data_IF_838290822988
#
_entry.id   IF_838290822988
#
_cell.length_a   1.000
_cell.length_b   1.000
_cell.length_c   1.000
_cell.angle_alpha   90.00
_cell.angle_beta   90.00
_cell.angle_gamma   90.00
#
_symmetry.space_group_name_H-M   'P 1'
#
loop_
_entity.id
_entity.type
_entity.pdbx_description
1 polymer ?
#
# COMPACT_ATOMS: atom_id res chain seq x y z
N UNK A 1 4.41 -29.93 -21.71
CA UNK A 1 5.67 -29.00 -21.90
C UNK A 1 5.13 -27.63 -20.70
N UNK A 2 4.45 -26.51 -21.97
CA UNK A 2 3.65 -25.49 -21.57
C UNK A 2 3.14 -24.97 -20.05
N UNK A 3 2.15 -25.93 -19.68
CA UNK A 3 1.37 -25.83 -18.53
C UNK A 3 2.43 -26.43 -17.04
N UNK A 4 3.32 -27.39 -17.84
CA UNK A 4 4.62 -27.67 -16.21
C UNK A 4 5.43 -26.72 -16.05
N UNK A 5 5.78 -26.20 -17.41
CA UNK A 5 6.22 -24.40 -16.57
C UNK A 5 5.85 -23.35 -15.75
N UNK A 6 4.36 -23.07 -16.75
CA UNK A 6 3.71 -21.94 -16.40
C UNK A 6 3.32 -22.60 -14.78
N UNK A 7 2.59 -23.94 -14.25
CA UNK A 7 2.76 -24.51 -12.97
C UNK A 7 3.86 -23.82 -11.85
N UNK A 8 4.96 -24.19 -12.32
CA UNK A 8 6.12 -23.92 -11.64
C UNK A 8 6.45 -22.97 -11.15
N UNK A 9 6.22 -22.01 -12.16
CA UNK A 9 6.55 -20.42 -11.97
C UNK A 9 5.47 -20.01 -11.39
N UNK A 10 4.81 -20.05 -11.29
CA UNK A 10 3.23 -19.68 -10.87
C UNK A 10 2.89 -19.63 -9.81
N UNK A 11 3.92 -21.24 -9.03
CA UNK A 11 4.46 -21.44 -7.21
C UNK A 11 4.59 -20.47 -6.88
N UNK A 12 6.26 -20.10 -7.74
CA UNK A 12 7.22 -19.55 -7.56
C UNK A 12 6.76 -18.23 -7.27
N UNK A 13 6.06 -17.48 -7.70
CA UNK A 13 5.21 -15.98 -7.93
C UNK A 13 4.20 -15.88 -6.66
N UNK A 14 3.62 -16.77 -6.16
CA UNK A 14 2.46 -16.73 -5.52
C UNK A 14 3.15 -16.86 -4.07
N UNK A 15 4.50 -17.74 -4.22
CA UNK A 15 4.24 -18.37 -2.48
C UNK A 15 5.59 -17.56 -2.30
N UNK A 16 6.57 -16.98 -3.02
CA UNK A 16 7.77 -16.23 -3.05
C UNK A 16 7.73 -14.74 -2.87
N UNK A 17 7.38 -14.51 -4.65
CA UNK A 17 7.33 -12.96 -4.77
C UNK A 17 6.29 -12.01 -4.42
N UNK A 18 4.96 -13.05 -4.68
CA UNK A 18 4.15 -12.46 -3.68
C UNK A 18 4.44 -11.47 -2.67
N UNK A 19 4.31 -12.21 -1.45
CA UNK A 19 4.88 -11.71 0.15
C UNK A 19 6.25 -10.77 -0.26
N UNK A 20 7.18 -11.15 -1.24
CA UNK A 20 8.74 -10.51 -0.72
C UNK A 20 8.04 -8.71 -1.24
N UNK A 21 7.28 -8.94 -2.18
CA UNK A 21 7.05 -7.76 -3.17
C UNK A 21 5.91 -6.84 -2.26
N UNK A 22 4.80 -7.52 -1.70
CA UNK A 22 3.88 -6.93 -1.06
C UNK A 22 3.90 -6.91 0.45
N UNK A 23 5.06 -7.07 0.98
CA UNK A 23 5.80 -7.40 2.31
C UNK A 23 6.57 -5.89 2.28
N UNK A 24 6.78 -5.49 0.99
CA UNK A 24 7.66 -4.13 1.11
C UNK A 24 6.71 -2.87 0.89
N UNK A 25 5.73 -3.21 0.32
CA UNK A 25 4.83 -1.84 -0.49
C UNK A 25 4.28 -1.17 0.15
N UNK A 26 3.27 -2.20 1.45
CA UNK A 26 2.08 -1.55 2.07
C UNK A 26 2.22 -1.57 3.31
N UNK A 27 2.76 -1.16 4.31
CA UNK A 27 2.86 -0.96 5.82
C UNK A 27 1.28 -0.51 5.95
N UNK A 28 0.26 -1.20 5.45
CA UNK A 28 -1.41 -0.85 5.62
C UNK A 28 -2.03 -1.80 6.60
N UNK A 29 -2.87 -1.25 7.81
CA UNK A 29 -2.95 -2.88 8.76
C UNK A 29 -4.21 -3.19 8.19
N UNK A 30 -4.09 -4.54 8.15
CA UNK A 30 -5.11 -5.31 7.65
C UNK A 30 -6.71 -4.60 8.00
N UNK A 31 -7.11 -4.05 9.24
CA UNK A 31 -8.25 -3.69 9.28
C UNK A 31 -8.53 -2.49 8.78
N UNK A 32 -7.67 -1.29 8.18
CA UNK A 32 -7.81 -0.36 7.65
C UNK A 32 -8.17 -0.50 6.24
N UNK A 33 -8.07 -1.59 5.53
CA UNK A 33 -8.25 -2.43 4.36
C UNK A 33 -9.97 -2.76 4.53
N UNK A 34 -10.12 -3.20 5.30
CA UNK A 34 -11.44 -3.87 5.53
C UNK A 34 -12.20 -3.15 6.22
N UNK A 35 -12.26 -2.17 6.80
CA UNK A 35 -12.87 -0.79 7.24
C UNK A 35 -12.99 0.52 5.50
N UNK A 36 -11.81 0.27 4.76
CA UNK A 36 -12.41 1.03 3.47
C UNK A 36 -13.44 -0.04 2.67
N UNK A 37 -13.22 -1.22 2.71
CA UNK A 37 -14.18 -1.75 1.47
C UNK A 37 -15.35 -2.39 2.41
N UNK A 38 -15.82 -1.86 3.35
CA UNK A 38 -17.18 -1.70 4.28
C UNK A 38 -17.77 -0.26 4.13
N UNK A 39 -16.62 0.85 3.83
CA UNK A 39 -17.14 2.07 3.69
C UNK A 39 -17.19 2.29 2.19
N UNK A 40 -16.31 1.82 1.53
CA UNK A 40 -16.70 1.56 0.05
C UNK A 40 -17.89 1.26 -0.31
N UNK A 41 -18.33 -0.16 0.18
CA UNK A 41 -19.27 -1.11 -0.19
C UNK A 41 -20.49 -0.43 -0.03
N UNK A 42 -20.61 0.53 1.25
CA UNK A 42 -22.04 0.99 2.03
C UNK A 42 -22.05 2.26 0.78
N UNK A 43 -20.93 2.59 0.33
CA UNK A 43 -20.85 4.36 -0.38
C UNK A 43 -21.39 3.99 -1.91
N UNK A 44 -21.21 2.80 -2.67
CA UNK A 44 -20.97 2.74 -4.12
C UNK A 44 -20.67 0.99 -4.07
N UNK A 45 -21.17 0.15 -3.70
CA UNK A 45 -21.49 -1.24 -3.53
C UNK A 45 -20.20 -1.84 -4.13
N UNK A 46 -20.60 -2.40 -5.39
CA UNK A 46 -19.10 -3.11 -5.62
C UNK A 46 -17.89 -2.07 -6.67
N UNK A 47 -18.64 -1.28 -6.81
CA UNK A 47 -17.82 -0.18 -7.32
C UNK A 47 -16.56 0.90 -6.26
N UNK A 48 -17.43 1.05 -5.09
CA UNK A 48 -16.98 1.57 -4.26
C UNK A 48 -15.83 0.92 -2.88
N UNK A 49 -15.93 -0.91 -3.31
CA UNK A 49 -15.35 -1.68 -2.57
C UNK A 49 -14.11 -1.59 -3.52
N UNK A 50 -14.14 -1.42 -5.00
CA UNK A 50 -12.77 -1.58 -5.67
C UNK A 50 -11.50 -0.51 -5.84
N UNK A 51 -12.64 0.28 -5.49
CA UNK A 51 -11.75 2.13 -5.68
C UNK A 51 -11.70 2.11 -4.04
N UNK A 52 -11.85 1.44 -2.91
CA UNK A 52 -11.81 1.80 -1.27
C UNK A 52 -10.18 1.48 -1.30
N UNK A 53 -10.02 0.33 -1.80
CA UNK A 53 -8.20 0.37 -1.33
C UNK A 53 -7.21 1.35 -2.00
N UNK A 54 -7.21 1.17 -3.59
CA UNK A 54 -6.32 2.51 -3.98
C UNK A 54 -6.46 3.88 -3.17
N UNK A 55 -7.89 4.11 -3.07
CA UNK A 55 -7.98 5.20 -2.06
C UNK A 55 -7.48 5.45 -1.22
N UNK A 56 -7.54 4.50 -0.26
CA UNK A 56 -7.11 4.35 1.19
C UNK A 56 -5.53 4.48 0.91
N UNK A 57 -4.87 3.71 0.24
CA UNK A 57 -3.26 3.71 -0.05
C UNK A 57 -2.81 4.95 -0.50
N UNK A 58 -3.42 5.64 -1.39
CA UNK A 58 -3.19 7.25 -1.52
C UNK A 58 -3.00 8.30 -0.52
N UNK A 59 -4.62 7.93 0.41
CA UNK A 59 -4.57 8.77 1.25
C UNK A 59 -3.73 8.62 2.33
N UNK A 60 -2.91 7.52 2.52
CA UNK A 60 -2.05 7.33 3.70
C UNK A 60 -0.76 7.51 3.00
N UNK A 61 -0.26 7.66 1.78
CA UNK A 61 0.92 8.35 1.45
C UNK A 61 0.81 9.80 1.84
N UNK A 62 -0.19 10.33 1.06
CA UNK A 62 -0.50 11.69 1.02
C UNK A 62 -0.28 12.12 2.86
N UNK A 63 -0.86 11.62 3.77
CA UNK A 63 -0.45 11.73 5.16
C UNK A 63 0.95 11.86 5.93
N UNK A 64 1.80 10.75 4.97
CA UNK A 64 3.05 10.33 4.92
C UNK A 64 3.73 11.64 5.00
N UNK A 65 3.70 11.98 3.70
CA UNK A 65 4.16 13.30 2.86
C UNK A 65 4.01 14.07 3.62
N UNK A 66 2.93 14.62 3.88
CA UNK A 66 2.07 16.27 4.75
C UNK A 66 2.91 16.04 6.12
N UNK A 67 2.90 14.82 6.87
CA UNK A 67 3.73 14.53 7.93
C UNK A 67 5.00 14.92 8.69
N UNK A 68 5.63 14.19 7.34
CA UNK A 68 7.17 14.21 7.16
C UNK A 68 7.69 15.97 6.59
N UNK A 69 7.12 16.48 6.27
CA UNK A 69 7.39 17.69 5.49
C UNK A 69 7.21 18.73 6.78
N UNK A 70 6.43 18.37 7.88
CA UNK A 70 6.29 19.31 9.63
C UNK A 70 7.48 18.85 10.19
N UNK A 71 7.63 17.45 9.91
CA UNK A 71 8.98 17.12 11.10
C UNK A 71 10.18 17.33 10.67
N UNK A 72 10.31 17.51 9.10
CA UNK A 72 12.04 17.96 8.79
C UNK A 72 12.76 18.96 8.56
N UNK A 73 12.13 20.26 9.36
CA UNK A 73 12.83 20.86 9.65
C UNK A 73 13.45 21.04 11.03
N UNK A 74 14.29 20.52 11.21
CA UNK A 74 15.27 20.55 12.19
C UNK A 74 16.37 21.70 11.35
N UNK A 75 15.86 23.34 11.54
CA UNK A 75 17.03 24.56 11.47
C UNK A 75 18.50 24.21 11.24
N UNK A 76 18.54 24.07 9.34
CA UNK A 76 19.85 24.68 8.64
C UNK A 76 20.85 25.48 9.12
N UNK A 77 20.65 26.04 10.91
CA UNK A 77 20.56 27.42 11.52
C UNK A 77 21.91 27.45 12.23
N UNK A 78 23.31 26.32 12.23
CA UNK A 78 24.40 26.53 12.14
C UNK A 78 25.20 27.46 11.40
N UNK A 79 25.84 28.50 11.48
CA UNK A 79 26.72 29.31 10.68
C UNK A 79 27.90 28.77 10.64
N UNK A 80 28.31 27.83 9.84
CA UNK A 80 29.31 27.28 9.64
C UNK A 80 30.55 28.24 10.00
N UNK A 81 31.71 28.21 10.90
CA UNK A 81 32.51 29.75 11.49
C UNK A 81 33.71 29.38 9.91
#
# INVERSE_FOLDING_TARGET
>A
LVALVNTIGQTVENNLLSPFIVGKTTQLHPLAIIFALLVGGELGGIVGMILAVPLLVMGKEILIQVSQSMIRHPASSDPNP
#
